data_IF_109780264776
#
_entry.id   IF_109780264776
#
_cell.length_a   1.000
_cell.length_b   1.000
_cell.length_c   1.000
_cell.angle_alpha   90.00
_cell.angle_beta   90.00
_cell.angle_gamma   90.00
#
_symmetry.space_group_name_H-M   'P 1'
#
loop_
_entity.id
_entity.type
_entity.pdbx_description
1 polymer ?
#
# COMPACT_ATOMS: atom_id res chain seq x y z
N UNK A 1 25.68 6.52 -2.47
CA UNK A 1 26.02 5.18 -1.89
C UNK A 1 26.38 5.86 -0.10
N UNK A 2 28.19 6.28 -0.34
CA UNK A 2 28.60 6.01 0.94
C UNK A 2 27.90 6.69 2.40
N UNK A 3 26.97 7.79 1.91
CA UNK A 3 25.73 8.33 3.02
C UNK A 3 24.73 7.27 3.46
N UNK A 4 24.27 6.52 2.55
CA UNK A 4 23.73 5.12 2.85
C UNK A 4 24.29 3.99 3.65
N UNK A 5 25.19 4.17 3.20
CA UNK A 5 26.52 2.60 4.11
C UNK A 5 26.39 2.99 5.85
N UNK A 6 26.81 4.80 5.70
CA UNK A 6 26.79 5.39 6.53
C UNK A 6 26.34 5.09 8.08
N UNK A 7 24.69 5.29 7.35
CA UNK A 7 23.37 5.14 7.85
C UNK A 7 23.14 3.88 8.74
N UNK A 8 22.99 3.10 7.24
CA UNK A 8 22.79 1.84 7.58
C UNK A 8 23.72 0.81 8.90
N UNK A 9 24.61 1.55 8.72
CA UNK A 9 25.89 0.98 9.72
C UNK A 9 25.44 1.71 10.99
N UNK A 10 25.11 2.88 11.40
CA UNK A 10 24.41 3.22 12.64
C UNK A 10 22.80 2.84 12.62
N UNK A 11 22.34 2.42 11.97
CA UNK A 11 20.80 1.64 12.24
C UNK A 11 20.80 0.24 12.78
N UNK A 12 22.20 -0.74 11.93
CA UNK A 12 22.19 -1.72 12.53
C UNK A 12 22.98 -1.73 14.06
N UNK A 13 23.40 -0.48 14.18
CA UNK A 13 24.14 -0.53 15.78
C UNK A 13 22.99 -0.04 16.94
N UNK A 14 21.79 1.04 16.13
CA UNK A 14 20.81 1.06 17.28
C UNK A 14 19.37 0.21 17.60
N UNK A 15 19.35 -0.74 16.02
CA UNK A 15 18.20 -1.21 15.68
C UNK A 15 19.06 -2.81 15.43
N UNK A 16 18.74 -3.86 16.38
CA UNK A 16 19.14 -4.93 16.30
C UNK A 16 17.88 -6.44 16.28
N UNK A 17 17.56 -6.88 15.19
CA UNK A 17 16.32 -7.69 15.15
C UNK A 17 16.43 -8.74 14.21
N UNK A 18 16.38 -10.44 14.58
CA UNK A 18 16.38 -11.34 13.95
C UNK A 18 15.22 -11.04 12.15
N UNK A 19 14.21 -10.78 12.55
CA UNK A 19 13.33 -10.33 11.13
C UNK A 19 13.93 -9.75 10.54
N UNK A 20 15.06 -8.33 11.04
CA UNK A 20 15.13 -7.37 9.62
C UNK A 20 16.95 -7.55 9.85
N UNK A 21 17.40 -8.60 9.43
CA UNK A 21 19.25 -8.76 9.41
C UNK A 21 19.64 -7.67 7.83
N UNK A 22 20.23 -6.41 8.71
CA UNK A 22 20.80 -5.77 7.88
C UNK A 22 22.27 -6.42 7.62
N UNK A 23 22.48 -6.27 6.20
CA UNK A 23 24.29 -6.61 6.09
C UNK A 23 25.43 -5.53 6.22
N UNK A 24 26.59 -6.37 6.33
CA UNK A 24 27.62 -5.55 6.63
C UNK A 24 27.82 -4.86 5.65
N UNK A 25 28.08 -3.85 5.60
CA UNK A 25 28.58 -2.68 4.35
C UNK A 25 30.03 -1.86 5.04
N UNK A 26 30.32 -2.84 6.11
CA UNK A 26 31.68 -1.39 6.25
C UNK A 26 32.94 -1.61 4.99
N UNK A 27 33.03 -2.64 4.56
CA UNK A 27 34.01 -3.02 3.05
C UNK A 27 33.01 -1.95 2.57
N UNK A 28 32.04 -1.92 2.01
CA UNK A 28 31.81 -0.59 0.99
C UNK A 28 32.15 0.66 1.55
N UNK A 29 31.83 0.56 2.99
CA UNK A 29 32.10 1.88 3.87
C UNK A 29 33.78 2.78 3.53
N UNK A 30 34.68 1.12 3.78
CA UNK A 30 36.01 1.80 3.33
C UNK A 30 36.40 1.61 2.23
N UNK A 31 35.81 1.23 0.89
CA UNK A 31 36.29 1.51 -0.29
C UNK A 31 35.81 3.47 -0.37
N UNK A 32 34.57 3.39 -0.16
CA UNK A 32 34.54 4.91 -0.46
C UNK A 32 34.94 6.30 0.73
N UNK A 33 35.87 5.75 1.60
CA UNK A 33 35.93 6.84 2.99
C UNK A 33 37.20 6.06 3.06
N UNK A 34 37.82 5.83 2.77
CA UNK A 34 40.28 5.81 2.87
C UNK A 34 40.71 5.96 3.88
N UNK A 35 40.28 7.31 4.03
CA UNK A 35 40.86 8.69 4.65
C UNK A 35 39.93 8.38 6.20
N UNK A 36 38.42 8.14 6.52
CA UNK A 36 37.71 8.03 7.55
C UNK A 36 37.47 8.90 8.08
N UNK A 37 36.87 9.93 7.05
CA UNK A 37 36.42 10.58 7.44
C UNK A 37 35.18 11.33 8.19
N UNK A 38 34.36 9.85 7.90
CA UNK A 38 32.71 9.78 8.45
C UNK A 38 31.84 10.64 7.87
N UNK A 39 32.30 11.42 6.50
CA UNK A 39 31.51 12.28 6.22
C UNK A 39 30.15 11.94 5.30
N UNK A 40 29.03 12.37 5.26
CA UNK A 40 28.24 12.01 4.42
C UNK A 40 28.36 12.31 3.07
N UNK A 41 28.79 13.19 2.62
CA UNK A 41 29.46 13.44 1.12
C UNK A 41 30.37 12.45 0.55
N UNK A 42 30.60 12.52 -0.81
CA UNK A 42 31.64 11.62 -1.19
C UNK A 42 32.04 12.63 -2.18
N UNK A 43 33.66 12.18 -2.11
CA UNK A 43 34.59 13.14 -3.10
C UNK A 43 35.62 12.04 -3.59
N UNK A 44 36.36 12.60 -4.90
CA UNK A 44 37.51 11.43 -5.06
C UNK A 44 38.96 11.97 -3.69
N UNK A 45 38.78 11.17 -2.47
CA UNK A 45 40.22 11.04 -1.92
C UNK A 45 41.24 11.23 -2.43
N UNK A 46 42.62 12.07 -2.27
CA UNK A 46 43.70 11.87 -2.42
C UNK A 46 44.55 10.70 -1.96
N UNK A 47 43.91 10.14 -0.87
CA UNK A 47 44.42 8.61 -0.66
C UNK A 47 43.78 7.66 -1.97
N UNK A 48 43.10 7.82 -3.00
CA UNK A 48 43.27 7.16 -3.78
C UNK A 48 44.23 6.71 -4.85
N UNK A 49 45.09 7.56 -4.89
CA UNK A 49 46.44 7.90 -6.23
C UNK A 49 47.14 8.99 -5.13
N UNK A 50 48.34 8.50 -5.56
CA UNK A 50 49.17 9.40 -5.55
C UNK A 50 50.04 10.44 -6.28
N UNK A 51 49.41 10.47 -7.62
CA UNK A 51 49.75 11.21 -8.68
C UNK A 51 48.43 12.21 -8.20
N UNK A 52 47.36 11.92 -7.91
CA UNK A 52 46.29 12.99 -7.68
C UNK A 52 46.68 13.34 -6.86
N UNK A 53 47.10 12.79 -5.37
CA UNK A 53 47.85 13.49 -3.89
C UNK A 53 48.64 15.10 -4.47
N UNK A 54 49.76 14.61 -5.55
CA UNK A 54 50.86 15.36 -6.48
C UNK A 54 50.00 16.91 -7.38
N UNK A 55 49.37 16.15 -8.05
CA UNK A 55 48.77 17.02 -8.99
C UNK A 55 47.93 17.83 -8.07
N UNK A 56 47.00 17.38 -6.99
CA UNK A 56 46.63 18.40 -6.19
C UNK A 56 47.27 19.43 -5.16
N UNK A 57 48.72 19.21 -4.95
CA UNK A 57 49.57 20.17 -4.65
C UNK A 57 49.93 20.73 -5.40
N UNK A 58 50.44 20.53 -6.50
CA UNK A 58 50.84 21.69 -7.38
C UNK A 58 49.85 22.27 -7.82
N UNK A 59 48.35 22.30 -7.49
CA UNK A 59 47.60 22.58 -8.21
C UNK A 59 47.18 24.19 -7.23
N UNK A 60 47.51 23.83 -6.23
CA UNK A 60 47.13 24.37 -5.08
C UNK A 60 48.54 26.05 -4.91
N UNK A 61 49.94 25.48 -5.09
CA UNK A 61 50.61 26.12 -5.46
C UNK A 61 50.92 26.74 -6.86
N UNK A 62 50.08 27.00 -7.84
CA UNK A 62 49.94 27.44 -9.02
C UNK A 62 48.88 28.88 -8.65
N UNK A 63 48.05 28.06 -8.21
CA UNK A 63 46.72 29.37 -7.63
C UNK A 63 47.75 30.27 -6.70
N UNK A 64 48.52 29.84 -5.50
CA UNK A 64 49.02 30.80 -4.78
C UNK A 64 50.38 31.99 -5.87
N UNK A 65 50.62 31.21 -6.88
CA UNK A 65 51.62 31.76 -7.75
C UNK A 65 50.84 32.62 -8.72
N UNK A 66 49.31 32.70 -8.52
CA UNK A 66 48.60 32.97 -10.20
C UNK A 66 49.10 33.02 -11.31
N UNK A 67 49.13 31.42 -11.34
CA UNK A 67 49.53 31.16 -12.46
C UNK A 67 48.56 30.25 -13.01
N UNK A 68 47.02 31.00 -13.70
CA UNK A 68 46.14 30.67 -13.93
C UNK A 68 46.43 29.69 -15.55
N UNK A 69 46.90 29.86 -16.24
CA UNK A 69 47.53 28.36 -17.46
C UNK A 69 48.12 27.44 -16.89
N UNK A 70 48.70 27.35 -15.65
CA UNK A 70 49.77 26.42 -14.80
C UNK A 70 48.76 25.58 -14.14
N UNK A 71 47.40 26.33 -13.33
CA UNK A 71 46.69 25.98 -12.52
C UNK A 71 45.57 25.18 -13.71
N UNK A 72 45.24 26.01 -14.42
CA UNK A 72 44.25 25.61 -15.61
C UNK A 72 44.43 24.10 -15.78
N UNK A 73 45.53 23.81 -16.32
CA UNK A 73 46.14 22.28 -17.16
C UNK A 73 46.34 21.36 -15.95
N UNK A 74 46.47 21.60 -14.60
CA UNK A 74 46.68 20.82 -13.63
C UNK A 74 45.33 20.24 -13.38
N UNK A 75 44.46 21.21 -13.27
CA UNK A 75 43.11 21.02 -13.18
C UNK A 75 42.37 20.14 -13.43
N UNK A 76 42.45 20.19 -15.15
CA UNK A 76 42.05 19.20 -15.97
C UNK A 76 42.41 17.82 -16.41
N UNK A 77 44.03 17.83 -15.73
CA UNK A 77 44.83 16.55 -15.20
C UNK A 77 43.98 15.51 -14.17
N UNK A 78 43.80 16.64 -13.28
CA UNK A 78 42.91 16.18 -12.08
C UNK A 78 41.84 15.05 -12.37
N UNK A 79 41.08 15.72 -12.99
CA UNK A 79 39.68 15.81 -13.85
C UNK A 79 39.88 14.50 -14.37
N UNK A 80 40.77 14.00 -14.92
CA UNK A 80 40.76 12.94 -15.79
C UNK A 80 41.61 11.99 -14.75
N UNK A 81 42.31 12.18 -14.04
CA UNK A 81 42.44 11.16 -12.79
C UNK A 81 41.42 10.64 -12.30
N UNK A 82 40.90 11.59 -11.81
CA UNK A 82 39.00 11.90 -10.95
C UNK A 82 38.79 10.97 -11.36
N UNK A 83 37.56 11.03 -12.69
CA UNK A 83 37.07 10.04 -13.74
C UNK A 83 37.79 8.53 -13.60
N UNK A 84 39.63 8.29 -14.27
CA UNK A 84 39.97 7.10 -13.81
C UNK A 84 39.38 6.48 -12.69
N UNK A 85 39.28 7.04 -11.42
CA UNK A 85 39.28 6.40 -10.21
C UNK A 85 37.47 5.95 -10.08
N UNK A 86 37.24 6.66 -10.31
CA UNK A 86 35.55 6.62 -10.27
C UNK A 86 35.10 5.22 -11.18
N UNK A 87 35.67 5.22 -12.21
CA UNK A 87 35.41 3.64 -12.99
C UNK A 87 36.25 2.16 -12.38
N UNK A 88 37.32 3.27 -11.71
CA UNK A 88 37.84 1.49 -10.77
C UNK A 88 36.95 1.32 -9.56
N UNK A 89 36.81 2.61 -9.04
CA UNK A 89 35.71 2.14 -7.41
C UNK A 89 34.19 1.59 -7.62
N UNK A 90 33.83 2.00 -9.50
CA UNK A 90 32.58 1.25 -9.92
C UNK A 90 32.52 -0.33 -9.77
N UNK A 91 34.03 -0.56 -10.30
CA UNK A 91 34.39 -1.38 -10.10
C UNK A 91 33.91 -2.88 -8.77
N UNK A 92 35.20 -1.80 -8.25
CA UNK A 92 35.39 -2.53 -6.68
C UNK A 92 34.07 -2.89 -6.27
N UNK A 93 33.25 -1.79 -6.43
CA UNK A 93 31.91 -1.58 -5.35
C UNK A 93 31.02 -2.78 -6.22
N UNK A 94 31.37 -3.73 -7.50
CA UNK A 94 30.07 -4.17 -8.33
C UNK A 94 30.00 -5.60 -7.74
N UNK A 95 30.72 -6.27 -6.66
CA UNK A 95 30.75 -7.30 -6.18
C UNK A 95 29.54 -6.97 -4.55
N UNK A 96 29.08 -5.87 -4.22
CA UNK A 96 28.64 -5.27 -3.06
C UNK A 96 26.99 -4.80 -3.47
N UNK A 97 26.92 -5.22 -4.40
CA UNK A 97 26.17 -4.25 -5.23
C UNK A 97 24.34 -5.38 -4.32
N UNK A 98 24.59 -6.79 -4.50
CA UNK A 98 23.71 -7.76 -3.69
C UNK A 98 23.63 -7.15 -1.83
N UNK A 99 24.65 -6.93 -1.06
CA UNK A 99 24.52 -6.68 0.02
C UNK A 99 23.67 -5.23 -0.24
N UNK A 100 23.92 -4.25 -1.14
CA UNK A 100 23.96 -3.12 -0.86
C UNK A 100 21.78 -2.90 -0.81
N UNK A 101 21.42 -3.78 -2.33
CA UNK A 101 19.79 -4.32 -2.42
C UNK A 101 19.20 -4.59 -1.43
N UNK A 102 20.11 -5.53 -0.68
CA UNK A 102 19.33 -6.28 0.58
C UNK A 102 19.02 -5.56 1.19
N UNK A 103 20.21 -4.40 1.82
CA UNK A 103 20.35 -3.30 3.14
C UNK A 103 18.77 -2.57 2.59
N UNK A 104 18.87 -2.04 1.13
CA UNK A 104 17.54 -1.23 1.02
C UNK A 104 16.14 -2.00 0.74
N UNK A 105 15.92 -3.13 0.61
CA UNK A 105 15.03 -4.15 0.58
C UNK A 105 14.90 -4.17 2.65
N UNK A 106 15.56 -4.46 3.16
CA UNK A 106 15.36 -4.60 4.65
C UNK A 106 15.00 -3.45 5.31
N UNK A 107 15.48 -1.98 5.45
CA UNK A 107 15.11 -0.85 5.51
C UNK A 107 13.68 -0.32 5.14
N UNK A 108 13.59 -0.43 3.87
CA UNK A 108 11.81 -0.48 3.40
C UNK A 108 10.77 -1.42 4.22
N UNK A 109 11.50 -2.74 4.76
CA UNK A 109 10.57 -3.67 5.49
C UNK A 109 10.36 -3.12 6.77
N UNK A 110 11.29 -2.15 7.51
CA UNK A 110 11.30 -2.00 8.64
C UNK A 110 10.49 -0.83 8.96
N UNK A 111 10.91 0.07 7.78
CA UNK A 111 9.80 1.53 7.74
C UNK A 111 8.31 1.09 7.42
N UNK A 112 8.10 0.39 6.51
CA UNK A 112 6.66 -0.68 6.64
C UNK A 112 6.25 -0.74 7.63
N UNK A 113 6.74 -1.46 8.69
CA UNK A 113 6.50 -2.10 10.05
C UNK A 113 6.03 -1.22 11.05
N UNK A 114 7.20 0.09 10.64
CA UNK A 114 6.95 1.16 11.49
C UNK A 114 5.47 2.26 11.67
N UNK A 115 5.22 1.83 9.86
CA UNK A 115 4.28 2.83 9.51
C UNK A 115 2.65 1.79 9.63
N UNK A 116 2.80 0.76 9.89
CA UNK A 116 1.86 -0.12 10.32
C UNK A 116 1.26 -0.43 11.57
N UNK A 117 2.85 -0.30 12.77
CA UNK A 117 2.56 0.00 13.93
C UNK A 117 2.24 1.44 14.63
N UNK A 118 2.23 2.21 13.42
CA UNK A 118 2.15 3.47 14.43
C UNK A 118 0.01 3.82 14.10
N UNK A 119 -0.18 3.18 12.52
CA UNK A 119 -1.29 3.33 12.44
C UNK A 119 -2.50 2.35 13.21
N UNK A 120 -1.56 1.12 13.61
CA UNK A 120 -2.68 0.29 14.53
C UNK A 120 -2.50 0.89 15.77
N UNK A 121 -1.43 1.66 16.30
CA UNK A 121 -1.70 2.32 17.82
C UNK A 121 -2.88 3.75 17.58
N UNK A 122 -2.45 4.71 16.09
CA UNK A 122 -2.95 5.59 16.04
C UNK A 122 -4.73 5.16 16.07
N UNK A 123 -5.27 4.12 15.56
CA UNK A 123 -6.66 3.79 15.45
C UNK A 123 -7.47 2.72 16.18
N UNK A 124 -6.20 2.60 17.03
CA UNK A 124 -6.84 1.31 18.27
C UNK A 124 -6.98 -0.49 17.28
N UNK A 125 -6.81 -0.08 16.02
CA UNK A 125 -6.47 -1.45 15.34
C UNK A 125 -6.20 -2.75 15.90
N UNK A 126 -7.20 -3.76 15.72
CA UNK A 126 -6.67 -5.09 16.28
C UNK A 126 -6.72 -6.35 15.60
N UNK A 127 -6.07 -7.02 15.86
CA UNK A 127 -5.42 -8.32 15.38
C UNK A 127 -6.86 -9.40 15.74
N UNK A 128 -6.84 -9.95 13.74
CA UNK A 128 -8.55 -10.79 14.39
C UNK A 128 -8.27 -12.18 13.84
N UNK A 129 -8.60 -13.30 13.74
CA UNK A 129 -8.39 -14.49 13.26
C UNK A 129 -8.39 -14.90 11.61
N UNK A 130 -7.59 -15.31 10.96
CA UNK A 130 -7.71 -15.72 9.76
C UNK A 130 -7.71 -17.16 9.92
N UNK A 131 -9.06 -17.34 8.98
CA UNK A 131 -9.65 -18.75 9.35
C UNK A 131 -9.42 -18.97 7.34
N UNK A 132 -9.89 -20.50 7.48
CA UNK A 132 -10.07 -21.14 6.12
C UNK A 132 -11.72 -21.34 6.03
N UNK A 133 -12.16 -21.48 7.29
CA UNK A 133 -13.70 -21.31 7.07
C UNK A 133 -14.30 -20.02 6.32
N UNK A 134 -15.21 -20.35 5.20
CA UNK A 134 -15.80 -18.84 4.58
C UNK A 134 -16.69 -18.12 5.89
N UNK A 135 -16.14 -17.61 6.21
CA UNK A 135 -16.57 -16.36 6.98
C UNK A 135 -16.04 -14.55 7.04
N UNK A 136 -16.82 -13.84 7.04
CA UNK A 136 -16.49 -12.44 7.04
C UNK A 136 -17.07 -11.68 8.78
N UNK A 137 -16.27 -12.40 9.56
CA UNK A 137 -17.17 -11.82 11.31
C UNK A 137 -16.54 -10.70 12.15
N UNK A 138 -17.47 -9.47 11.96
CA UNK A 138 -16.69 -8.09 12.31
C UNK A 138 -17.33 -7.98 13.56
N UNK A 139 -17.25 -7.85 15.10
CA UNK A 139 -17.42 -7.44 16.00
C UNK A 139 -17.18 -5.80 15.88
N UNK A 140 -18.32 -4.78 16.34
CA UNK A 140 -17.84 -3.38 16.18
C UNK A 140 -17.04 -2.66 15.16
N UNK A 141 -16.94 -3.13 14.05
CA UNK A 141 -16.55 -2.74 12.60
C UNK A 141 -16.46 -1.64 12.90
N UNK A 142 -15.83 -0.36 12.91
CA UNK A 142 -15.68 0.92 12.04
C UNK A 142 -14.70 1.70 10.81
N UNK A 143 -15.36 2.96 10.12
CA UNK A 143 -14.22 3.13 9.13
C UNK A 143 -13.50 4.36 10.15
N UNK A 144 -12.30 3.94 10.00
CA UNK A 144 -11.54 5.11 10.44
C UNK A 144 -11.42 6.69 10.37
N UNK A 145 -12.03 6.66 8.87
CA UNK A 145 -11.53 8.06 8.75
C UNK A 145 -13.14 9.10 9.30
N UNK A 146 -13.99 7.91 9.21
CA UNK A 146 -15.57 8.15 8.99
C UNK A 146 -15.64 8.83 10.60
N UNK A 147 -14.92 7.67 11.58
CA UNK A 147 -15.65 7.79 13.10
C UNK A 147 -13.87 9.31 13.39
N UNK A 148 -12.95 9.44 12.85
CA UNK A 148 -12.34 10.70 13.53
C UNK A 148 -12.97 12.04 13.08
N UNK A 149 -14.08 12.21 11.67
CA UNK A 149 -14.68 13.28 11.03
C UNK A 149 -15.85 13.62 11.94
N UNK A 150 -16.24 12.33 12.56
CA UNK A 150 -17.60 12.48 13.47
C UNK A 150 -17.03 13.23 14.87
N UNK A 151 -15.82 12.44 15.83
CA UNK A 151 -15.63 12.93 16.55
C UNK A 151 -15.01 14.27 16.54
N UNK A 152 -14.47 14.57 15.53
CA UNK A 152 -14.09 16.01 15.48
C UNK A 152 -15.15 16.96 15.93
N UNK A 153 -16.64 16.67 14.74
CA UNK A 153 -17.92 17.19 14.94
C UNK A 153 -18.74 16.89 16.09
N UNK A 154 -18.09 16.23 16.97
CA UNK A 154 -18.53 15.63 18.80
C UNK A 154 -19.85 15.36 18.44
N UNK A 155 -20.21 13.91 17.20
CA UNK A 155 -20.86 12.63 17.27
C UNK A 155 -20.07 11.76 17.55
N UNK A 156 -20.94 10.86 17.68
CA UNK A 156 -20.85 9.62 17.89
C UNK A 156 -20.42 8.62 16.45
N UNK A 157 -20.07 8.29 16.37
CA UNK A 157 -19.91 6.66 14.97
C UNK A 157 -20.48 5.67 16.12
N UNK A 158 -21.84 4.90 15.20
CA UNK A 158 -22.37 3.79 15.41
C UNK A 158 -21.69 2.33 14.83
N UNK A 159 -20.98 1.86 15.77
CA UNK A 159 -20.11 0.53 14.96
C UNK A 159 -20.99 -0.49 14.67
N UNK A 160 -20.30 -1.23 13.80
CA UNK A 160 -21.40 -2.12 13.10
C UNK A 160 -20.62 -3.95 13.25
N UNK A 161 -21.64 -4.71 13.63
CA UNK A 161 -21.55 -6.20 13.91
C UNK A 161 -21.50 -6.60 12.49
N UNK A 162 -21.38 -7.33 12.12
CA UNK A 162 -21.84 -8.14 10.56
C UNK A 162 -21.13 -9.41 10.54
N UNK A 163 -21.87 -10.28 10.17
CA UNK A 163 -21.60 -11.80 9.90
C UNK A 163 -21.90 -12.28 8.59
N UNK A 164 -21.03 -12.44 7.36
CA UNK A 164 -21.30 -12.59 6.22
C UNK A 164 -20.33 -14.29 6.23
N UNK A 165 -21.56 -15.21 5.81
CA UNK A 165 -21.25 -16.31 5.76
C UNK A 165 -21.17 -17.19 3.96
N UNK A 166 -21.16 -18.09 3.68
CA UNK A 166 -21.13 -18.64 2.28
C UNK A 166 -22.38 -18.36 1.18
N UNK A 167 -23.38 -17.74 1.71
CA UNK A 167 -24.42 -16.99 1.15
C UNK A 167 -24.73 -15.39 0.85
N UNK A 168 -25.32 -15.24 -0.65
CA UNK A 168 -25.51 -13.77 -0.21
C UNK A 168 -26.15 -13.09 0.32
N UNK A 169 -25.78 -11.83 0.24
CA UNK A 169 -26.47 -11.00 1.39
C UNK A 169 -26.81 -9.65 0.80
N UNK A 170 -28.40 -9.24 1.24
CA UNK A 170 -28.91 -8.19 0.56
C UNK A 170 -29.23 -7.02 1.67
N UNK A 171 -28.67 -5.82 1.92
CA UNK A 171 -28.74 -5.20 2.68
C UNK A 171 -29.62 -4.05 2.66
N UNK A 172 -30.88 -4.10 3.01
CA UNK A 172 -32.10 -2.97 2.88
C UNK A 172 -31.62 -1.45 3.90
N UNK A 173 -32.79 -0.82 3.83
CA UNK A 173 -32.77 0.47 4.59
C UNK A 173 -32.77 1.66 3.88
N UNK A 174 -33.17 2.55 4.83
CA UNK A 174 -33.83 4.12 3.96
C UNK A 174 -32.14 4.85 3.65
N UNK A 175 -32.53 5.51 2.74
CA UNK A 175 -31.66 6.80 1.82
C UNK A 175 -30.68 7.20 3.29
N UNK A 176 -29.77 7.11 2.87
CA UNK A 176 -28.84 8.02 4.21
C UNK A 176 -28.11 6.82 5.24
N UNK A 177 -28.94 6.02 5.73
CA UNK A 177 -29.12 5.22 6.57
C UNK A 177 -27.44 4.21 6.82
N UNK A 178 -26.44 4.68 6.42
CA UNK A 178 -25.03 3.69 6.16
C UNK A 178 -24.63 2.91 4.91
N UNK A 179 -25.73 2.49 4.59
CA UNK A 179 -25.19 1.49 3.76
C UNK A 179 -24.31 1.15 2.84
N UNK A 180 -23.94 2.62 2.16
CA UNK A 180 -22.47 2.47 1.14
C UNK A 180 -21.37 2.47 2.31
N UNK A 181 -21.72 2.97 3.77
CA UNK A 181 -20.67 3.45 4.59
C UNK A 181 -20.50 1.91 4.92
N UNK A 182 -21.11 1.13 4.88
CA UNK A 182 -20.87 -0.46 5.64
C UNK A 182 -19.69 -1.25 4.48
N UNK A 183 -20.34 -0.74 3.29
CA UNK A 183 -19.69 -2.15 1.94
C UNK A 183 -18.51 -1.01 1.90
N UNK A 184 -18.46 0.32 1.93
CA UNK A 184 -17.17 0.72 2.02
C UNK A 184 -15.73 0.64 3.29
N UNK A 185 -16.51 0.02 4.82
CA UNK A 185 -15.72 0.09 5.95
C UNK A 185 -15.63 -2.20 5.44
N UNK A 186 -16.47 -2.74 4.74
CA UNK A 186 -15.52 -4.10 4.61
C UNK A 186 -14.49 -4.07 3.75
N UNK A 187 -14.84 -3.22 2.50
CA UNK A 187 -13.98 -2.94 1.63
C UNK A 187 -12.58 -2.86 2.44
N UNK A 188 -12.03 -1.54 2.89
CA UNK A 188 -11.52 -1.62 3.93
C UNK A 188 -10.72 -2.17 4.93
N UNK A 189 -11.31 -2.92 5.29
CA UNK A 189 -11.26 -3.88 6.36
C UNK A 189 -10.85 -5.07 5.38
N UNK A 190 -11.20 -5.94 4.65
CA UNK A 190 -10.22 -6.63 3.57
C UNK A 190 -9.11 -6.56 3.05
N UNK A 191 -9.30 -5.09 2.56
CA UNK A 191 -8.19 -4.76 2.03
C UNK A 191 -6.71 -4.53 3.11
N UNK A 192 -6.85 -4.03 4.20
CA UNK A 192 -6.01 -3.91 5.18
C UNK A 192 -5.82 -4.91 5.24
N UNK A 193 -6.67 -6.10 5.80
CA UNK A 193 -6.14 -7.67 6.38
C UNK A 193 -5.09 -7.74 5.21
N UNK A 194 -5.44 -7.63 3.29
CA UNK A 194 -4.70 -8.47 2.72
C UNK A 194 -3.38 -8.16 2.74
N UNK A 195 -3.37 -6.71 2.97
CA UNK A 195 -1.88 -5.91 2.83
C UNK A 195 -1.51 -6.34 4.49
N UNK A 196 -1.76 -7.12 5.47
CA UNK A 196 -1.41 -7.62 6.68
C UNK A 196 -1.14 -6.71 7.72
N UNK A 197 -1.96 -5.44 7.76
CA UNK A 197 -2.12 -4.29 9.11
C UNK A 197 -3.40 -5.21 10.21
N UNK A 198 -3.64 -4.85 11.33
CA UNK A 198 -4.57 -4.96 11.97
C UNK A 198 -5.76 -4.36 11.21
N UNK A 199 -7.17 -4.63 11.85
CA UNK A 199 -8.09 -4.37 11.40
C UNK A 199 -9.23 -3.01 12.28
N UNK A 200 -9.56 -2.61 11.74
CA UNK A 200 -10.80 -1.26 12.56
C UNK A 200 -11.64 -1.90 13.09
N UNK A 201 -11.57 -2.92 13.96
CA UNK A 201 -12.94 -3.74 14.53
C UNK A 201 -12.57 -4.14 16.10
N UNK A 202 -13.40 -4.28 17.43
CA UNK A 202 -12.76 -5.11 18.37
C UNK A 202 -12.30 -6.23 18.49
N UNK A 203 -12.83 -7.05 17.69
CA UNK A 203 -12.45 -8.31 17.09
C UNK A 203 -13.17 -9.04 15.62
N UNK A 204 -12.67 -9.86 15.44
CA UNK A 204 -13.40 -10.35 14.03
C UNK A 204 -12.27 -11.65 13.76
N UNK A 205 -12.85 -12.77 12.58
CA UNK A 205 -12.86 -13.93 12.11
C UNK A 205 -12.92 -13.96 10.76
N UNK A 206 -11.57 -14.19 9.71
CA UNK A 206 -12.05 -13.09 8.62
C UNK A 206 -11.28 -14.55 7.28
N UNK A 207 -11.71 -14.43 6.54
CA UNK A 207 -11.23 -15.37 5.71
C UNK A 207 -10.71 -14.70 4.21
N UNK A 208 -9.27 -14.75 3.93
CA UNK A 208 -8.47 -14.23 2.93
C UNK A 208 -8.98 -14.13 1.26
N UNK A 209 -9.18 -13.75 0.65
CA UNK A 209 -10.13 -13.79 -0.66
C UNK A 209 -9.26 -13.36 -2.08
N UNK A 210 -9.31 -13.72 -2.87
CA UNK A 210 -8.56 -14.26 -4.45
C UNK A 210 -8.20 -12.43 -4.58
N UNK A 211 -9.55 -11.55 -4.56
CA UNK A 211 -9.82 -10.65 -5.05
C UNK A 211 -11.28 -9.77 -5.05
N UNK A 212 -11.08 -8.35 -4.39
CA UNK A 212 -12.22 -7.85 -4.38
C UNK A 212 -12.41 -7.13 -5.30
N UNK A 213 -13.99 -7.23 -5.71
CA UNK A 213 -14.57 -6.36 -6.67
C UNK A 213 -15.94 -5.34 -6.41
N UNK A 214 -15.66 -4.33 -6.45
CA UNK A 214 -16.67 -3.24 -6.05
C UNK A 214 -17.17 -2.53 -7.08
N UNK A 215 -18.51 -2.10 -7.16
CA UNK A 215 -19.71 -1.29 -7.76
C UNK A 215 -20.25 0.16 -6.67
N UNK A 216 -19.50 0.72 -6.22
CA UNK A 216 -19.77 1.44 -4.99
C UNK A 216 -19.47 2.89 -5.62
N UNK A 217 -20.92 3.99 -6.18
CA UNK A 217 -20.41 5.20 -5.74
C UNK A 217 -21.25 5.19 -7.23
N UNK A 218 -21.36 6.46 -7.79
CA UNK A 218 -22.07 7.12 -9.04
C UNK A 218 -20.95 7.36 -9.87
N UNK A 219 -20.87 6.00 -10.47
CA UNK A 219 -19.75 5.80 -11.89
C UNK A 219 -20.43 7.08 -12.95
N UNK A 220 -20.12 8.39 -12.73
CA UNK A 220 -19.77 9.34 -13.33
C UNK A 220 -19.01 9.34 -13.90
N UNK A 221 -18.37 8.60 -15.30
CA UNK A 221 -17.38 8.52 -15.96
C UNK A 221 -17.81 10.04 -17.18
N UNK A 222 -18.36 11.10 -16.88
CA UNK A 222 -18.01 11.96 -17.81
C UNK A 222 -17.29 12.07 -19.40
N UNK A 223 -16.05 11.32 -19.05
CA UNK A 223 -15.07 11.43 -20.39
C UNK A 223 -15.55 10.10 -21.56
N UNK A 224 -16.63 9.51 -21.26
CA UNK A 224 -16.79 8.20 -21.94
C UNK A 224 -18.01 8.18 -22.66
N UNK A 225 -18.88 9.35 -22.10
CA UNK A 225 -20.10 9.67 -22.96
C UNK A 225 -21.21 8.35 -22.81
N UNK A 226 -20.84 7.45 -21.83
CA UNK A 226 -21.43 6.43 -21.51
C UNK A 226 -22.65 6.41 -20.35
N UNK A 227 -24.03 6.27 -20.63
CA UNK A 227 -25.11 6.69 -19.15
C UNK A 227 -24.63 5.36 -18.00
N UNK A 228 -24.34 5.91 -16.86
CA UNK A 228 -24.31 5.95 -15.60
C UNK A 228 -24.52 3.93 -15.63
N UNK A 229 -25.75 3.69 -15.94
CA UNK A 229 -26.63 2.62 -16.30
C UNK A 229 -26.02 1.68 -16.87
N UNK A 230 -25.10 1.98 -18.15
CA UNK A 230 -24.40 1.18 -18.81
C UNK A 230 -22.93 0.76 -18.54
N UNK A 231 -22.54 1.95 -18.03
CA UNK A 231 -21.39 1.52 -17.00
C UNK A 231 -21.31 0.80 -16.05
N UNK A 232 -22.83 0.64 -15.35
CA UNK A 232 -23.00 -0.15 -14.32
C UNK A 232 -23.17 -1.78 -14.81
N UNK A 233 -24.09 -1.90 -16.00
CA UNK A 233 -24.15 -3.34 -16.75
C UNK A 233 -23.00 -4.00 -16.63
N UNK A 234 -21.97 -2.85 -17.60
CA UNK A 234 -20.38 -3.15 -17.61
C UNK A 234 -19.42 -3.68 -16.76
N UNK A 235 -19.45 -3.25 -15.44
CA UNK A 235 -19.04 -3.29 -14.43
C UNK A 235 -19.42 -4.36 -14.06
N UNK A 236 -20.56 -5.01 -14.04
CA UNK A 236 -20.88 -6.37 -13.19
C UNK A 236 -20.55 -7.23 -14.44
N UNK A 237 -20.76 -7.31 -15.37
CA UNK A 237 -20.70 -8.07 -16.48
C UNK A 237 -18.62 -8.81 -16.35
N UNK A 238 -18.35 -7.64 -16.11
CA UNK A 238 -16.43 -7.79 -16.42
C UNK A 238 -16.71 -8.19 -14.70
N UNK A 239 -16.88 -7.73 -13.85
CA UNK A 239 -16.90 -8.95 -12.20
C UNK A 239 -17.65 -10.37 -12.85
N UNK A 240 -18.25 -10.86 -13.14
CA UNK A 240 -19.35 -12.08 -13.61
C UNK A 240 -17.90 -12.78 -14.41
N UNK A 241 -17.64 -12.51 -15.48
CA UNK A 241 -16.44 -12.77 -16.44
C UNK A 241 -15.44 -13.01 -15.56
N UNK A 242 -14.93 -12.30 -14.42
CA UNK A 242 -13.49 -12.61 -13.96
C UNK A 242 -13.64 -13.73 -12.69
N UNK A 243 -14.71 -13.50 -11.98
CA UNK A 243 -15.00 -14.77 -11.07
C UNK A 243 -15.17 -16.01 -11.47
N UNK A 244 -14.07 -16.79 -10.80
CA UNK A 244 -13.81 -18.70 -10.98
C UNK A 244 -14.42 -19.15 -9.60
N UNK A 245 -15.13 -20.27 -10.25
CA UNK A 245 -15.48 -21.20 -8.94
C UNK A 245 -14.66 -21.98 -8.36
N UNK A 246 -13.64 -21.87 -8.27
CA UNK A 246 -12.41 -22.72 -7.27
C UNK A 246 -12.13 -21.47 -6.67
N UNK A 247 -11.98 -20.30 -7.01
CA UNK A 247 -11.71 -19.43 -5.80
C UNK A 247 -12.54 -18.38 -5.01
N UNK A 248 -12.16 -17.93 -4.15
CA UNK A 248 -13.29 -16.77 -3.02
C UNK A 248 -13.21 -15.01 -3.55
N UNK A 249 -13.96 -14.96 -3.34
CA UNK A 249 -13.97 -13.42 -3.62
C UNK A 249 -14.92 -12.68 -3.01
N UNK A 250 -14.59 -11.22 -2.58
CA UNK A 250 -15.31 -10.24 -1.99
C UNK A 250 -16.03 -9.29 -2.88
N UNK A 251 -17.22 -9.43 -3.32
CA UNK A 251 -18.30 -8.82 -4.26
C UNK A 251 -19.08 -7.37 -3.85
N UNK A 252 -18.90 -6.53 -3.46
CA UNK A 252 -19.48 -5.18 -2.95
C UNK A 252 -20.62 -4.59 -4.12
N UNK A 253 -21.90 -4.62 -3.58
CA UNK A 253 -22.36 -3.48 -4.88
C UNK A 253 -23.69 -2.87 -4.16
N UNK A 254 -23.02 -1.32 -4.37
CA UNK A 254 -24.21 0.00 -3.97
C UNK A 254 -25.11 -0.22 -4.96
N UNK A 255 -26.07 -0.13 -4.39
CA UNK A 255 -27.78 0.52 -5.14
C UNK A 255 -27.62 -0.09 -6.28
N UNK A 256 -27.70 -1.25 -6.48
CA UNK A 256 -28.06 -1.64 -8.14
C UNK A 256 -28.96 -1.55 -9.01
N UNK A 257 -29.07 -0.78 -9.80
CA UNK A 257 -29.67 -0.30 -10.76
C UNK A 257 -30.20 0.78 -10.60
N UNK A 258 -30.17 1.82 -9.78
CA UNK A 258 -30.96 3.10 -9.68
C UNK A 258 -31.42 3.65 -10.05
N UNK A 259 -30.44 3.70 -11.35
CA UNK A 259 -30.77 4.78 -12.78
C UNK A 259 -31.76 4.36 -13.64
N UNK A 260 -32.49 3.20 -13.00
CA UNK A 260 -33.40 2.39 -14.71
C UNK A 260 -34.77 2.11 -14.08
N UNK A 261 -35.83 1.36 -14.64
CA UNK A 261 -36.95 1.21 -14.74
C UNK A 261 -37.11 0.46 -13.22
N UNK A 262 -37.76 0.52 -12.27
CA UNK A 262 -38.03 -0.21 -10.78
C UNK A 262 -38.38 -1.34 -10.99
N UNK A 263 -39.19 -2.12 -12.31
CA UNK A 263 -39.76 -3.74 -11.99
C UNK A 263 -38.59 -4.24 -13.18
N UNK A 264 -37.96 -3.57 -13.75
CA UNK A 264 -36.43 -4.37 -14.83
C UNK A 264 -35.01 -3.94 -13.69
N UNK A 265 -34.33 -3.21 -12.90
CA UNK A 265 -33.89 -3.22 -11.64
C UNK A 265 -33.65 -4.32 -10.84
N UNK A 266 -35.38 -4.60 -10.35
CA UNK A 266 -35.30 -5.46 -9.36
C UNK A 266 -34.96 -6.80 -9.95
N UNK A 267 -35.32 -7.19 -11.25
CA UNK A 267 -34.72 -8.18 -12.46
C UNK A 267 -33.41 -8.63 -12.29
N UNK A 268 -32.94 -7.69 -12.55
CA UNK A 268 -31.44 -7.13 -12.49
C UNK A 268 -30.74 -7.53 -11.49
N UNK A 269 -31.26 -7.13 -10.01
CA UNK A 269 -30.76 -7.79 -9.41
C UNK A 269 -30.93 -9.14 -8.85
N UNK A 270 -31.86 -9.55 -9.15
CA UNK A 270 -32.07 -11.00 -8.92
C UNK A 270 -31.75 -11.83 -9.58
N UNK A 271 -31.58 -11.09 -10.85
CA UNK A 271 -30.38 -12.45 -11.96
C UNK A 271 -29.10 -12.36 -11.26
N UNK A 272 -28.48 -10.76 -10.87
CA UNK A 272 -26.83 -10.99 -10.78
C UNK A 272 -26.92 -11.48 -9.17
N UNK A 273 -28.08 -11.86 -8.21
CA UNK A 273 -27.53 -12.51 -7.39
C UNK A 273 -28.10 -13.90 -7.48
N UNK A 274 -28.81 -14.25 -8.27
CA UNK A 274 -28.69 -16.01 -8.48
C UNK A 274 -27.50 -16.45 -9.62
N UNK A 275 -26.91 -15.71 -10.34
CA UNK A 275 -25.54 -15.87 -11.13
C UNK A 275 -24.16 -15.96 -9.63
N UNK A 276 -24.06 -14.92 -9.18
CA UNK A 276 -23.19 -15.22 -8.07
C UNK A 276 -23.34 -16.36 -7.03
N UNK A 277 -25.05 -16.68 -6.27
CA UNK A 277 -24.89 -17.99 -5.58
C UNK A 277 -24.46 -18.87 -6.34
N UNK A 278 -24.07 -19.29 -7.74
CA UNK A 278 -23.64 -20.55 -7.71
C UNK A 278 -21.58 -20.15 -7.89
N UNK A 279 -20.76 -19.52 -7.09
CA UNK A 279 -19.97 -18.90 -6.94
C UNK A 279 -19.46 -18.86 -5.48
N UNK A 280 -17.99 -19.55 -5.39
CA UNK A 280 -17.62 -19.27 -4.10
C UNK A 280 -17.21 -18.24 -3.67
N UNK A 281 -18.01 -16.89 -3.46
CA UNK A 281 -17.70 -15.39 -3.44
C UNK A 281 -18.98 -15.36 -1.98
N UNK A 282 -18.23 -14.27 -1.43
CA UNK A 282 -18.75 -13.05 -0.52
C UNK A 282 -19.53 -12.48 -1.42
N UNK A 283 -20.77 -11.82 -1.59
CA UNK A 283 -21.85 -11.09 -2.19
C UNK A 283 -22.79 -10.34 -1.25
N UNK A 284 -22.29 -8.85 -1.16
CA UNK A 284 -22.88 -8.19 -0.31
C UNK A 284 -23.95 -7.11 -1.12
N UNK A 285 -24.88 -7.11 -1.62
CA UNK A 285 -25.89 -5.36 -2.27
C UNK A 285 -26.44 -5.29 -1.48
N UNK A 286 -26.34 -3.49 -1.93
CA UNK A 286 -27.73 -2.88 -0.92
C UNK A 286 -28.37 -2.62 -2.33
N UNK A 287 -29.74 -1.94 -1.84
CA UNK A 287 -30.83 -1.88 -2.76
C UNK A 287 -32.30 -1.15 -2.13
N UNK A 288 -32.49 -0.16 -2.71
CA UNK A 288 -33.83 0.44 -2.17
C UNK A 288 -34.98 -0.42 -2.44
N UNK A 289 -34.81 -1.55 -3.42
CA UNK A 289 -36.25 -2.26 -3.41
C UNK A 289 -36.32 -3.18 -2.72
N UNK A 290 -37.80 -3.64 -2.14
CA UNK A 290 -38.25 -3.83 -0.69
C UNK A 290 -38.45 -5.68 -0.88
N UNK A 291 -38.84 -6.19 -2.30
CA UNK A 291 -39.44 -7.32 -2.79
C UNK A 291 -38.72 -8.30 -3.61
N UNK A 292 -37.48 -7.80 -3.38
CA UNK A 292 -36.10 -8.98 -3.90
C UNK A 292 -36.38 -10.82 -3.75
N UNK A 293 -37.13 -11.38 -5.28
CA UNK A 293 -36.87 -12.86 -4.80
C UNK A 293 -35.91 -13.23 -5.40
N UNK A 294 -34.65 -13.49 -4.74
CA UNK A 294 -33.21 -13.93 -4.68
C UNK A 294 -33.05 -15.09 -3.89
N UNK A 295 -31.75 -15.45 -4.00
CA UNK A 295 -31.19 -16.45 -2.92
C UNK A 295 -29.86 -15.69 -1.80
N UNK A 296 -30.71 -14.81 -1.04
CA UNK A 296 -29.85 -13.77 -0.30
C UNK A 296 -30.92 -13.83 1.12
N UNK A 297 -29.68 -13.42 1.78
CA UNK A 297 -29.92 -13.31 3.55
C UNK A 297 -30.29 -11.90 3.69
N UNK A 298 -31.06 -11.24 3.97
CA UNK A 298 -31.43 -10.02 4.32
C UNK A 298 -30.97 -9.44 5.49
N UNK A 299 -30.23 -8.26 5.24
CA UNK A 299 -29.42 -7.63 6.29
C UNK A 299 -30.48 -5.97 6.64
N UNK A 300 -30.88 -5.71 7.45
CA UNK A 300 -31.66 -4.26 7.48
C UNK A 300 -30.66 -3.57 8.30
N UNK A 301 -30.63 -2.43 7.76
CA UNK A 301 -29.47 -1.14 8.47
C UNK A 301 -30.96 -0.51 9.55
N UNK A 302 -30.67 -0.72 11.03
CA UNK A 302 -31.53 0.40 11.62
C UNK A 302 -30.49 1.60 11.59
N UNK A 303 -31.52 2.62 11.02
CA UNK A 303 -31.56 3.80 10.62
C UNK A 303 -31.16 4.61 11.53
N UNK A 304 -30.96 5.56 11.51
CA UNK A 304 -30.69 6.71 12.83
C UNK A 304 -31.76 7.33 13.57
N UNK A 305 -32.17 7.04 14.80
CA UNK A 305 -33.07 7.26 15.77
C UNK A 305 -32.96 8.82 16.31
#
# INVERSE_FOLDING_TARGET
>A
IKAFCLNTKKLKKDFTSPLFPLPDLQEVINILDPEKTESMQFYIYSAYSQELSQIRKEYQQAKNEENEQKAHSLYVKSQQIENTIREQLGIKLFPYIPALLNAIKTIANIDLSFAKAKLSNHYNLQQVEITQERTLTYNSMFHPLVKEILEEKKQTFQPINIEIKEENYLITGANMAGKTLILKTLCLNQLLLQYGFKLPCQSGKVTLVEDIYTSIGDGQNENEGISSFAYEILNLNNIIKNIKTDKTYLILVDELARTTNPIEGKKLVEGFLKVCNQRNSFVVVTTHYSDIEAPAKRMRVKGFK
#
